data_IF_071153801857
#
_entry.id   IF_071153801857
#
_cell.length_a   1.000
_cell.length_b   1.000
_cell.length_c   1.000
_cell.angle_alpha   90.00
_cell.angle_beta   90.00
_cell.angle_gamma   90.00
#
_symmetry.space_group_name_H-M   'P 1'
#
loop_
_entity.id
_entity.type
_entity.pdbx_description
1 polymer ?
#
# COMPACT_ATOMS: atom_id res chain seq x y z
N UNK A 1 11.12 5.14 -8.89
CA UNK A 1 11.44 4.72 -9.88
C UNK A 1 11.60 3.76 -10.34
N UNK A 2 11.25 2.40 -9.46
CA UNK A 2 11.37 1.24 -9.21
C UNK A 2 10.28 0.51 -10.02
N UNK A 3 9.28 1.69 -9.30
CA UNK A 3 7.80 0.98 -10.08
C UNK A 3 7.44 0.72 -11.49
N UNK A 4 8.35 2.17 -12.22
CA UNK A 4 8.31 2.11 -13.73
C UNK A 4 9.38 0.82 -14.32
N UNK A 5 10.65 0.97 -13.79
CA UNK A 5 11.43 -0.32 -14.09
C UNK A 5 10.37 -2.12 -13.90
N UNK A 6 9.43 -2.07 -12.91
CA UNK A 6 8.56 -3.17 -12.88
C UNK A 6 7.86 -3.11 -14.31
N UNK A 7 6.97 -2.06 -14.39
CA UNK A 7 5.95 -1.89 -15.14
C UNK A 7 6.78 -2.18 -16.64
N UNK A 8 8.25 -1.50 -17.02
CA UNK A 8 8.55 -2.03 -17.89
C UNK A 8 8.83 -3.91 -18.19
N UNK A 9 9.64 -3.97 -17.40
CA UNK A 9 9.54 -5.43 -16.74
C UNK A 9 8.46 -6.33 -17.26
N UNK A 10 7.36 -6.02 -16.99
CA UNK A 10 6.25 -6.97 -17.11
C UNK A 10 5.96 -6.82 -18.64
N UNK A 11 5.75 -5.31 -19.03
CA UNK A 11 5.73 -5.10 -20.66
C UNK A 11 6.51 -6.11 -21.33
N UNK A 12 7.87 -6.09 -21.44
CA UNK A 12 9.22 -6.79 -21.75
C UNK A 12 8.32 -8.39 -21.49
N UNK A 13 7.85 -9.01 -20.49
CA UNK A 13 7.28 -10.30 -20.43
C UNK A 13 6.20 -10.75 -21.09
N UNK A 14 5.50 -10.06 -21.40
CA UNK A 14 4.16 -9.59 -22.35
C UNK A 14 4.41 -10.26 -23.76
N UNK A 15 5.46 -9.39 -24.10
CA UNK A 15 6.14 -9.39 -25.64
C UNK A 15 6.23 -10.95 -25.95
N UNK A 16 7.50 -11.52 -25.09
CA UNK A 16 7.76 -12.87 -24.93
C UNK A 16 6.78 -13.74 -24.69
N UNK A 17 5.70 -13.64 -23.69
CA UNK A 17 4.58 -14.38 -23.81
C UNK A 17 3.80 -14.81 -25.19
N UNK A 18 4.10 -13.58 -25.80
CA UNK A 18 3.50 -13.05 -27.56
C UNK A 18 4.16 -13.99 -28.45
N UNK A 19 5.90 -13.79 -28.07
CA UNK A 19 6.51 -14.42 -29.30
C UNK A 19 6.31 -15.74 -28.86
N UNK A 20 6.52 -16.50 -27.65
CA UNK A 20 6.35 -18.11 -27.16
C UNK A 20 5.07 -18.62 -27.99
N UNK A 21 4.30 -17.79 -28.06
CA UNK A 21 2.83 -18.36 -28.84
C UNK A 21 2.87 -18.68 -30.08
N UNK A 22 3.29 -17.56 -30.83
CA UNK A 22 3.94 -17.50 -32.41
C UNK A 22 4.91 -18.77 -32.18
N UNK A 23 5.99 -18.96 -31.69
CA UNK A 23 6.68 -20.19 -32.13
C UNK A 23 6.14 -21.28 -31.64
N UNK A 24 5.10 -21.34 -30.59
CA UNK A 24 4.42 -23.24 -30.61
C UNK A 24 3.38 -22.91 -31.35
N UNK A 25 3.10 -21.94 -32.43
CA UNK A 25 2.22 -22.43 -33.47
C UNK A 25 3.07 -22.80 -34.84
N UNK A 26 3.97 -21.94 -34.68
CA UNK A 26 5.09 -22.77 -35.79
C UNK A 26 5.72 -23.96 -35.72
N UNK A 27 5.93 -24.28 -34.54
CA UNK A 27 5.82 -25.82 -34.16
C UNK A 27 4.78 -26.78 -34.37
N UNK A 28 4.02 -26.39 -34.01
CA UNK A 28 2.89 -27.35 -34.64
C UNK A 28 2.34 -27.58 -35.78
N UNK A 29 3.36 -26.65 -36.76
CA UNK A 29 2.88 -26.72 -38.25
C UNK A 29 4.22 -27.58 -38.67
N UNK A 30 4.90 -28.18 -38.07
CA UNK A 30 6.55 -28.94 -38.70
C UNK A 30 6.01 -30.06 -39.02
N UNK A 31 6.17 -30.87 -40.09
CA UNK A 31 6.12 -31.71 -40.14
C UNK A 31 6.95 -33.20 -39.60
N UNK A 32 8.31 -32.76 -39.48
CA UNK A 32 9.58 -33.50 -38.84
C UNK A 32 9.67 -33.44 -37.67
N UNK A 33 10.06 -34.82 -36.70
CA UNK A 33 10.00 -35.19 -35.81
C UNK A 33 11.41 -34.87 -35.20
N UNK A 34 12.05 -33.77 -35.37
CA UNK A 34 13.61 -33.75 -34.94
C UNK A 34 13.79 -32.59 -34.37
N UNK A 35 13.65 -32.29 -33.14
CA UNK A 35 14.37 -30.90 -32.02
C UNK A 35 13.03 -30.84 -30.72
N UNK A 36 13.30 -31.51 -30.06
CA UNK A 36 12.59 -31.57 -28.82
C UNK A 36 11.59 -30.62 -27.96
N UNK A 37 11.90 -29.35 -28.71
CA UNK A 37 10.46 -28.29 -28.41
C UNK A 37 9.18 -28.93 -28.28
N UNK A 38 8.97 -29.44 -27.81
CA UNK A 38 7.11 -29.31 -27.87
C UNK A 38 6.40 -28.72 -27.78
N UNK A 39 5.56 -27.43 -28.96
CA UNK A 39 4.96 -26.90 -29.20
C UNK A 39 3.72 -26.08 -27.83
N UNK A 40 3.39 -27.83 -26.98
CA UNK A 40 2.72 -27.65 -25.93
C UNK A 40 3.53 -27.13 -24.65
N UNK A 41 5.24 -27.53 -25.12
CA UNK A 41 6.35 -26.66 -23.49
C UNK A 41 6.39 -24.94 -24.25
N UNK A 42 6.51 -25.05 -25.62
CA UNK A 42 5.94 -23.45 -25.46
C UNK A 42 4.83 -22.46 -25.34
N UNK A 43 3.52 -23.22 -25.49
CA UNK A 43 2.14 -22.58 -25.25
C UNK A 43 2.24 -22.65 -23.79
N UNK A 44 2.43 -23.63 -22.91
CA UNK A 44 2.71 -23.62 -21.63
C UNK A 44 3.43 -22.72 -21.03
N UNK A 45 4.87 -22.27 -21.41
CA UNK A 45 5.64 -21.30 -20.69
C UNK A 45 4.82 -20.33 -21.25
N UNK A 46 4.17 -19.82 -22.77
CA UNK A 46 3.50 -18.23 -22.77
C UNK A 46 2.26 -17.68 -21.51
N UNK A 47 1.83 -19.05 -21.28
CA UNK A 47 0.47 -19.17 -20.26
C UNK A 47 0.74 -18.97 -18.82
N UNK A 48 2.19 -19.93 -18.73
CA UNK A 48 2.58 -19.25 -17.07
C UNK A 48 3.24 -18.10 -16.90
N UNK A 49 3.72 -17.10 -18.25
CA UNK A 49 4.67 -15.98 -18.40
C UNK A 49 3.24 -14.82 -18.21
N UNK A 50 2.18 -15.56 -18.65
CA UNK A 50 0.88 -14.45 -18.45
C UNK A 50 0.22 -14.40 -17.31
N UNK A 51 0.42 -15.47 -16.43
CA UNK A 51 -0.61 -15.59 -15.21
C UNK A 51 0.57 -15.10 -14.31
N UNK A 52 1.67 -15.07 -14.05
CA UNK A 52 2.88 -13.90 -13.61
C UNK A 52 2.50 -12.72 -13.95
N UNK A 53 2.58 -12.54 -14.93
CA UNK A 53 2.26 -10.91 -15.32
C UNK A 53 1.21 -10.66 -14.67
N UNK A 54 0.07 -10.86 -14.75
CA UNK A 54 -1.32 -10.90 -14.19
C UNK A 54 -1.01 -10.92 -12.52
N UNK A 55 -0.65 -11.88 -11.85
CA UNK A 55 -0.47 -11.78 -10.59
C UNK A 55 0.37 -10.37 -10.20
N UNK A 56 1.60 -9.87 -10.69
CA UNK A 56 2.32 -8.81 -10.49
C UNK A 56 1.48 -7.48 -10.57
N UNK A 57 0.56 -7.59 -11.67
CA UNK A 57 0.25 -6.41 -12.03
C UNK A 57 -1.14 -6.22 -10.62
N UNK A 58 -1.68 -6.96 -10.58
CA UNK A 58 -2.40 -6.59 -8.95
C UNK A 58 -1.98 -6.59 -7.87
N UNK A 59 -0.28 -7.17 -7.48
CA UNK A 59 0.42 -6.98 -6.51
C UNK A 59 0.40 -5.62 -6.53
N UNK A 60 0.93 -4.64 -7.84
CA UNK A 60 1.30 -3.61 -7.92
C UNK A 60 0.08 -2.36 -7.26
N UNK A 61 -0.80 -3.03 -8.16
CA UNK A 61 -2.10 -1.91 -7.99
C UNK A 61 -3.07 -2.32 -6.37
N UNK A 62 -2.65 -3.37 -5.65
CA UNK A 62 -2.98 -3.80 -4.72
C UNK A 62 -1.32 -2.75 -3.40
N UNK A 63 -0.50 -2.67 -3.76
CA UNK A 63 0.72 -1.76 -3.29
C UNK A 63 0.35 -0.50 -3.31
N UNK A 64 -0.26 0.24 -4.58
CA UNK A 64 -0.37 1.97 -4.83
C UNK A 64 -1.16 1.99 -3.84
N UNK A 65 -2.83 0.93 -4.07
CA UNK A 65 -4.06 1.57 -3.12
C UNK A 65 -3.64 1.47 -1.54
N UNK A 66 -2.67 0.75 -1.44
CA UNK A 66 -1.60 0.82 0.54
C UNK A 66 -1.62 1.78 0.31
N UNK A 67 -0.50 2.07 0.17
CA UNK A 67 0.29 3.96 -0.15
C UNK A 67 -0.68 4.69 0.14
N UNK A 68 -1.57 4.93 -0.79
CA UNK A 68 -2.74 6.30 -0.52
C UNK A 68 -3.23 6.15 0.52
N UNK A 69 -4.12 5.10 0.96
CA UNK A 69 -4.62 4.50 2.28
C UNK A 69 -3.76 4.81 3.28
N UNK A 70 -2.36 4.46 3.36
CA UNK A 70 -1.39 5.22 4.31
C UNK A 70 -1.42 6.55 4.81
N UNK A 71 -0.83 7.01 3.46
CA UNK A 71 -0.75 8.21 3.18
C UNK A 71 -2.12 9.36 3.96
N UNK A 72 -3.47 8.87 3.43
CA UNK A 72 -4.28 9.21 4.14
C UNK A 72 -4.38 9.56 5.43
N UNK A 73 -4.44 7.88 6.17
CA UNK A 73 -4.33 7.48 7.56
C UNK A 73 -3.80 8.60 8.42
N UNK A 74 -2.28 8.56 7.86
CA UNK A 74 -1.04 9.19 8.76
C UNK A 74 -1.94 11.34 8.40
N UNK A 75 -2.09 11.70 7.23
CA UNK A 75 -2.92 13.02 7.41
C UNK A 75 -4.25 12.94 8.22
N UNK A 76 -5.03 12.28 8.16
CA UNK A 76 -6.26 12.46 9.39
C UNK A 76 -6.13 11.95 10.96
N UNK A 77 -5.01 11.11 11.25
CA UNK A 77 -4.38 10.93 12.34
C UNK A 77 -3.65 12.72 12.93
N UNK A 78 -2.96 13.26 12.23
CA UNK A 78 -2.05 14.49 12.46
C UNK A 78 -3.38 15.65 12.74
N UNK A 79 -4.45 15.38 11.63
CA UNK A 79 -5.41 16.49 11.81
C UNK A 79 -6.21 16.32 13.61
N UNK A 80 -6.25 14.94 14.03
CA UNK A 80 -6.88 14.45 15.05
C UNK A 80 -5.48 15.25 16.31
N UNK A 81 -4.74 14.68 16.06
CA UNK A 81 -3.89 15.20 17.13
C UNK A 81 -3.13 16.58 17.43
N UNK A 82 -3.65 17.27 15.75
CA UNK A 82 -3.50 19.11 16.26
C UNK A 82 -5.17 19.23 16.82
N UNK A 83 -5.98 18.76 16.29
CA UNK A 83 -7.04 19.08 17.56
C UNK A 83 -6.53 18.66 18.77
N UNK A 84 -6.72 17.87 19.42
CA UNK A 84 -6.50 16.91 20.98
C UNK A 84 -5.25 18.24 21.21
N UNK A 85 -3.91 18.37 20.59
CA UNK A 85 -3.06 19.48 21.16
C UNK A 85 -3.61 20.92 21.40
N UNK A 86 -4.47 21.46 20.71
CA UNK A 86 -4.91 22.60 20.67
C UNK A 86 -6.13 22.57 21.65
N UNK A 87 -7.13 21.80 21.86
CA UNK A 87 -7.81 21.43 23.48
C UNK A 87 -7.08 21.58 24.07
N UNK A 88 -6.30 20.44 24.91
CA UNK A 88 -4.80 20.42 25.76
C UNK A 88 -4.79 21.57 26.40
N UNK A 89 -3.84 22.39 24.77
CA UNK A 89 -3.17 24.00 25.43
C UNK A 89 -4.27 24.85 25.86
N UNK A 90 -5.47 24.84 25.34
CA UNK A 90 -6.51 25.95 25.67
C UNK A 90 -6.84 26.06 27.01
N UNK A 91 -6.85 24.56 27.67
CA UNK A 91 -7.50 24.04 29.09
C UNK A 91 -5.95 24.21 29.79
N UNK A 92 -4.88 23.88 29.78
CA UNK A 92 -3.81 23.71 30.56
C UNK A 92 -2.83 24.24 30.46
N UNK A 93 -2.68 25.39 29.33
CA UNK A 93 -1.69 26.66 28.84
C UNK A 93 -0.90 26.31 28.03
N UNK A 94 -0.49 25.11 28.02
CA UNK A 94 0.75 24.36 27.53
C UNK A 94 0.04 22.93 26.51
N UNK A 95 1.24 22.95 25.19
CA UNK A 95 1.03 21.77 24.57
C UNK A 95 1.26 20.43 25.50
N UNK A 96 0.75 19.25 25.01
CA UNK A 96 0.62 17.89 25.69
C UNK A 96 1.98 16.99 25.56
N UNK A 97 2.60 16.73 26.67
CA UNK A 97 4.09 16.01 26.29
C UNK A 97 3.76 14.45 25.61
N UNK A 98 3.22 14.08 24.29
CA UNK A 98 3.40 12.87 23.71
C UNK A 98 4.62 11.91 23.95
N UNK A 99 4.14 10.77 25.06
CA UNK A 99 4.87 9.91 25.39
C UNK A 99 4.94 8.58 25.28
N UNK A 100 5.62 7.07 25.84
CA UNK A 100 5.10 6.06 25.39
C UNK A 100 3.87 5.90 26.74
N UNK A 101 4.07 6.60 28.33
CA UNK A 101 3.64 6.67 29.12
C UNK A 101 2.50 7.45 29.38
N UNK A 102 2.29 8.44 28.05
CA UNK A 102 0.99 9.78 28.96
C UNK A 102 0.22 9.91 26.59
N UNK A 103 -0.88 9.29 26.95
CA UNK A 103 -1.58 8.86 25.51
C UNK A 103 -2.78 9.73 25.62
N UNK A 104 -3.64 9.38 24.45
CA UNK A 104 -4.70 10.23 24.51
C UNK A 104 -5.81 10.39 26.20
N UNK A 105 -6.07 9.20 26.57
CA UNK A 105 -6.62 9.00 27.44
C UNK A 105 -6.33 9.47 28.30
N UNK A 106 -4.89 9.71 29.01
CA UNK A 106 -4.45 10.84 29.59
C UNK A 106 -4.30 12.43 29.70
N UNK A 107 -4.16 12.65 28.44
CA UNK A 107 -4.57 14.40 28.13
C UNK A 107 -6.27 14.24 28.29
N UNK A 108 -6.82 13.70 28.03
CA UNK A 108 -8.54 13.97 27.49
C UNK A 108 -8.46 13.99 29.50
N UNK A 109 -8.44 13.25 30.30
CA UNK A 109 -8.50 13.04 32.04
C UNK A 109 -7.67 14.23 32.37
N UNK A 110 -6.46 14.92 32.18
CA UNK A 110 -6.36 16.32 32.66
C UNK A 110 -6.99 17.09 32.71
N UNK A 111 -7.16 17.39 31.11
CA UNK A 111 -8.21 18.51 30.35
C UNK A 111 -9.56 18.39 31.11
N UNK A 112 -10.19 17.10 31.31
CA UNK A 112 -11.40 17.40 32.35
C UNK A 112 -11.28 18.04 33.80
N UNK A 113 -10.49 17.36 34.55
CA UNK A 113 -9.90 17.27 35.92
C UNK A 113 -9.70 18.94 35.86
N UNK A 114 -9.02 19.94 34.95
CA UNK A 114 -8.66 20.87 35.13
C UNK A 114 -10.00 22.11 34.46
N UNK A 115 -11.00 21.58 33.80
CA UNK A 115 -11.87 22.10 33.60
C UNK A 115 -13.40 21.90 34.72
N UNK A 116 -12.94 21.42 35.70
CA UNK A 116 -14.01 21.03 36.73
C UNK A 116 -13.18 22.03 37.73
N UNK A 117 -12.07 21.93 37.62
CA UNK A 117 -11.11 22.71 38.85
C UNK A 117 -11.74 24.13 38.71
N UNK A 118 -11.35 24.56 37.23
CA UNK A 118 -11.75 26.19 36.97
C UNK A 118 -13.34 26.28 36.73
N UNK A 119 -14.29 25.25 36.74
CA UNK A 119 -15.82 25.83 36.90
C UNK A 119 -15.97 25.65 38.54
N UNK A 120 -15.74 25.08 39.40
CA UNK A 120 -15.58 25.43 40.77
C UNK A 120 -14.70 26.35 41.50
N UNK A 121 -13.42 27.13 41.25
CA UNK A 121 -12.92 28.14 41.61
C UNK A 121 -13.62 29.30 40.88
N UNK A 122 -14.29 29.55 40.27
CA UNK A 122 -15.45 30.63 40.10
C UNK A 122 -16.85 30.86 41.31
N UNK A 123 -16.84 29.94 42.26
CA UNK A 123 -17.91 29.59 42.77
C UNK A 123 -17.46 30.22 44.64
N UNK A 124 -16.57 30.42 44.65
CA UNK A 124 -16.45 31.28 46.07
C UNK A 124 -15.55 32.20 46.12
#
# INVERSE_FOLDING_TARGET
>A
MEQLRIRQMLETCRQQAEQLRRLARLAKLRESGEIGMSGNALFQAAVVIESLVGANEKALEGIERLDRSETQLIGERDQVIAALDGMYEAVTGAPPEWSSAFGFTDAINEVTERIFEMENAGHD
#
